data_IF_720743902040
#
_entry.id   IF_720743902040
#
_cell.length_a   1.000
_cell.length_b   1.000
_cell.length_c   1.000
_cell.angle_alpha   90.00
_cell.angle_beta   90.00
_cell.angle_gamma   90.00
#
_symmetry.space_group_name_H-M   'P 1'
#
loop_
_entity.id
_entity.type
_entity.pdbx_description
1 polymer ?
#
# COMPACT_ATOMS: atom_id res chain seq x y z
N UNK A 1 3.71 15.70 -7.41
CA UNK A 1 3.15 14.11 -8.83
C UNK A 1 2.18 13.42 -8.35
N UNK A 2 1.08 13.45 -9.27
CA UNK A 2 0.45 12.84 -9.36
C UNK A 2 0.60 11.37 -10.16
N UNK A 3 -0.57 10.49 -9.85
CA UNK A 3 -0.80 9.16 -9.89
C UNK A 3 -2.40 8.87 -10.27
N UNK A 4 -2.28 8.35 -11.36
CA UNK A 4 -3.66 7.72 -11.82
C UNK A 4 -3.72 6.57 -11.81
N UNK A 5 -4.68 6.35 -10.29
CA UNK A 5 -4.71 5.05 -10.05
C UNK A 5 -5.67 3.99 -11.33
N UNK A 6 -4.97 2.40 -11.29
CA UNK A 6 -4.77 1.92 -12.47
C UNK A 6 -5.53 0.46 -12.13
N UNK A 7 -5.76 -0.14 -10.62
CA UNK A 7 -5.88 -0.65 -9.72
C UNK A 7 -6.07 -0.84 -8.61
N UNK A 8 -7.61 -1.08 -7.60
CA UNK A 8 -7.50 -0.89 -6.47
C UNK A 8 -8.73 -2.25 -6.19
N UNK A 9 -8.30 -2.93 -5.37
CA UNK A 9 -8.95 -4.49 -5.03
C UNK A 9 -8.60 -4.20 -3.26
N UNK A 10 -10.12 -4.77 -2.66
CA UNK A 10 -10.00 -5.26 -1.00
C UNK A 10 -10.22 -6.75 -1.42
N UNK A 11 -9.10 -7.33 -0.74
CA UNK A 11 -8.90 -8.96 -1.02
C UNK A 11 -9.18 -9.04 0.86
N UNK A 12 -10.50 -10.17 0.65
CA UNK A 12 -10.57 -10.83 1.77
C UNK A 12 -10.62 -11.95 2.31
N UNK A 13 -10.23 -12.43 3.32
CA UNK A 13 -9.89 -13.97 3.76
C UNK A 13 -10.95 -14.35 4.84
N UNK A 14 -11.81 -15.43 3.98
CA UNK A 14 -13.17 -15.79 5.21
C UNK A 14 -12.70 -16.94 5.85
N UNK A 15 -11.42 -17.35 5.80
CA UNK A 15 -11.50 -18.46 6.95
C UNK A 15 -10.56 -17.43 8.40
N UNK A 16 -9.65 -16.81 8.00
CA UNK A 16 -8.61 -15.98 8.91
C UNK A 16 -9.40 -14.41 9.22
N UNK A 17 -10.45 -14.24 8.65
CA UNK A 17 -11.24 -12.57 8.32
C UNK A 17 -10.06 -11.79 8.45
N UNK A 18 -8.87 -11.97 7.55
CA UNK A 18 -8.10 -11.15 7.17
C UNK A 18 -8.69 -10.33 5.79
N UNK A 19 -8.63 -9.03 6.15
CA UNK A 19 -8.34 -8.02 5.02
C UNK A 19 -6.99 -7.41 4.54
N UNK A 20 -6.95 -7.22 3.40
CA UNK A 20 -5.91 -6.76 2.51
C UNK A 20 -6.23 -5.53 1.46
N UNK A 21 -6.07 -4.25 1.35
CA UNK A 21 -6.35 -3.66 0.18
C UNK A 21 -4.97 -3.25 -0.32
N UNK A 22 -5.08 -3.42 -1.46
CA UNK A 22 -3.98 -3.29 -2.92
C UNK A 22 -4.87 -1.86 -3.56
N UNK A 23 -3.86 -1.28 -3.71
CA UNK A 23 -3.73 -0.27 -5.10
C UNK A 23 -3.07 0.23 -5.11
N UNK A 24 -2.63 0.41 -6.76
CA UNK A 24 -1.45 1.29 -7.64
C UNK A 24 -2.05 2.29 -8.09
N UNK A 25 -0.73 3.39 -8.93
CA UNK A 25 -1.52 4.18 -9.91
C UNK A 25 -0.31 4.54 -10.28
N UNK A 26 -0.20 4.99 -11.66
CA UNK A 26 0.75 5.36 -12.85
C UNK A 26 0.75 6.94 -13.05
N UNK A 27 2.32 7.56 -12.61
CA UNK A 27 2.20 9.34 -12.83
C UNK A 27 2.28 9.59 -14.19
N UNK A 28 1.86 10.55 -14.17
CA UNK A 28 1.59 11.26 -14.84
C UNK A 28 2.34 11.31 -16.65
N UNK A 29 3.57 11.11 -16.29
CA UNK A 29 4.50 10.59 -17.67
C UNK A 29 4.58 9.35 -17.94
N UNK A 30 3.89 8.50 -17.20
CA UNK A 30 4.05 6.67 -17.06
C UNK A 30 4.91 6.38 -16.82
N UNK A 31 5.87 6.92 -15.92
CA UNK A 31 7.49 6.46 -16.24
C UNK A 31 6.97 5.93 -14.60
N UNK A 32 6.34 6.16 -13.71
CA UNK A 32 6.60 5.41 -12.04
C UNK A 32 5.44 5.08 -11.64
N UNK A 33 5.40 3.93 -11.18
CA UNK A 33 4.31 3.37 -10.60
C UNK A 33 4.45 3.34 -9.24
N UNK A 34 3.59 4.05 -8.23
CA UNK A 34 3.21 3.74 -7.03
C UNK A 34 2.37 2.28 -6.97
N UNK A 35 2.55 1.83 -6.04
CA UNK A 35 1.83 0.74 -5.10
C UNK A 35 1.68 0.63 -3.82
N UNK A 36 0.60 0.73 -3.48
CA UNK A 36 0.07 0.48 -1.73
C UNK A 36 -0.46 -0.54 -1.41
N UNK A 37 -0.35 -1.15 -0.28
CA UNK A 37 -0.85 -2.32 0.69
C UNK A 37 -1.58 -2.32 1.80
N UNK A 38 -2.61 -2.07 2.37
CA UNK A 38 -2.59 -1.85 4.22
C UNK A 38 -3.43 -3.68 4.07
N UNK A 39 -3.09 -3.91 5.18
CA UNK A 39 -3.39 -5.20 5.71
C UNK A 39 -4.01 -5.23 7.43
N UNK A 40 -5.57 -5.40 7.63
CA UNK A 40 -6.42 -5.90 8.66
C UNK A 40 -6.10 -6.85 9.10
N UNK A 41 -5.83 -7.36 10.45
CA UNK A 41 -6.14 -8.61 11.13
C UNK A 41 -7.58 -8.59 11.33
N UNK A 42 -7.48 -9.89 11.43
CA UNK A 42 -9.23 -9.87 12.47
C UNK A 42 -10.35 -8.75 11.78
N UNK A 43 -11.02 -8.72 10.65
CA UNK A 43 -11.70 -7.62 10.28
C UNK A 43 -12.86 -7.97 9.56
N UNK A 44 -14.01 -7.86 9.88
CA UNK A 44 -15.38 -7.86 9.00
C UNK A 44 -15.93 -6.81 8.18
N UNK A 45 -16.69 -7.62 7.52
CA UNK A 45 -17.76 -6.38 6.43
C UNK A 45 -16.64 -6.19 5.14
N UNK A 46 -17.04 -5.34 4.44
CA UNK A 46 -16.08 -4.63 3.03
C UNK A 46 -15.67 -3.74 3.01
N UNK A 47 -15.28 -3.01 4.33
CA UNK A 47 -14.16 -2.10 3.89
C UNK A 47 -12.94 -2.11 4.97
N UNK A 48 -12.19 -1.39 4.78
CA UNK A 48 -11.01 -0.73 5.54
C UNK A 48 -11.44 -0.01 7.10
N UNK A 49 -11.01 -0.34 7.97
CA UNK A 49 -10.94 0.73 9.41
C UNK A 49 -11.08 1.96 8.86
N UNK A 50 -11.05 3.21 9.52
CA UNK A 50 -11.13 4.07 9.20
C UNK A 50 -9.68 4.26 10.58
N UNK A 51 -8.37 4.31 10.20
CA UNK A 51 -7.67 4.15 11.26
C UNK A 51 -6.41 4.22 11.16
N UNK A 52 -4.88 4.67 11.45
CA UNK A 52 -3.80 4.73 11.44
C UNK A 52 -2.98 3.67 11.19
N UNK A 53 -2.25 3.50 10.21
CA UNK A 53 -1.20 2.11 10.03
C UNK A 53 -0.21 2.89 10.18
N UNK A 54 0.81 1.49 10.86
CA UNK A 54 2.28 2.01 10.44
C UNK A 54 2.84 1.68 8.95
N UNK A 55 3.28 2.32 8.51
CA UNK A 55 4.25 1.72 7.37
C UNK A 55 5.61 1.07 7.34
N UNK A 56 5.58 0.15 6.86
CA UNK A 56 7.15 -0.92 7.35
C UNK A 56 7.86 -1.09 6.06
N UNK A 57 8.45 -1.47 6.21
CA UNK A 57 9.62 -2.06 5.21
C UNK A 57 9.46 -3.04 4.74
N UNK A 58 8.66 -3.65 3.46
CA UNK A 58 8.79 -5.41 2.90
C UNK A 58 9.85 -5.84 2.85
N UNK A 59 10.79 -5.90 4.01
CA UNK A 59 11.97 -6.38 4.11
C UNK A 59 11.15 -8.14 3.08
N UNK A 60 12.21 -9.00 2.09
CA UNK A 60 12.12 -9.90 2.04
C UNK A 60 10.95 -11.20 2.59
N UNK A 61 9.59 -11.29 2.16
CA UNK A 61 8.79 -12.44 2.73
C UNK A 61 9.83 -13.76 2.86
N UNK A 62 10.25 -13.99 4.38
CA UNK A 62 10.92 -15.18 4.73
C UNK A 62 10.37 -15.81 5.42
N UNK A 63 9.74 -16.79 5.42
CA UNK A 63 8.59 -17.77 6.47
C UNK A 63 9.50 -18.38 7.45
N UNK A 64 10.84 -18.00 7.00
CA UNK A 64 11.81 -18.76 8.41
C UNK A 64 12.45 -17.61 9.47
N UNK A 65 11.91 -16.19 9.17
CA UNK A 65 12.07 -15.51 10.63
C UNK A 65 10.78 -15.28 11.55
N UNK A 66 11.11 -14.55 12.48
CA UNK A 66 10.31 -14.64 13.72
C UNK A 66 9.25 -13.33 13.35
N UNK A 67 9.57 -12.30 12.82
CA UNK A 67 8.61 -11.97 11.58
C UNK A 67 8.06 -12.16 10.51
N UNK A 68 7.60 -13.10 10.19
CA UNK A 68 6.97 -13.29 9.05
C UNK A 68 5.71 -12.07 8.42
N UNK A 69 6.26 -11.56 7.60
CA UNK A 69 5.56 -9.92 7.49
C UNK A 69 4.11 -10.25 6.48
N UNK A 70 4.16 -11.80 6.46
CA UNK A 70 2.47 -11.89 6.84
C UNK A 70 1.66 -12.53 7.74
N UNK A 71 2.10 -12.61 8.54
CA UNK A 71 1.37 -12.98 9.87
C UNK A 71 1.29 -11.28 10.38
N UNK A 72 2.37 -10.02 10.45
CA UNK A 72 2.17 -8.43 10.50
C UNK A 72 0.75 -8.04 9.99
N UNK A 73 -0.37 -8.44 9.54
CA UNK A 73 -1.27 -8.25 8.50
C UNK A 73 -2.25 -6.59 9.54
N UNK A 74 -1.51 -5.87 9.97
CA UNK A 74 -2.14 -4.81 10.50
C UNK A 74 -1.16 -3.24 10.08
N UNK A 75 -0.21 -3.53 9.05
CA UNK A 75 0.19 -2.60 8.94
C UNK A 75 0.37 -2.14 7.22
N UNK A 76 0.61 -1.11 6.68
CA UNK A 76 0.75 -0.73 5.36
C UNK A 76 2.37 -0.74 4.66
N UNK A 77 2.30 -0.84 3.42
CA UNK A 77 3.90 -1.69 2.52
C UNK A 77 3.43 -0.29 1.68
N UNK A 78 4.52 0.40 1.12
CA UNK A 78 4.58 1.39 -0.37
C UNK A 78 5.90 0.82 -1.23
N UNK A 79 5.32 0.86 -2.29
CA UNK A 79 6.50 0.65 -3.00
C UNK A 79 6.38 1.99 -4.02
N UNK A 80 7.29 2.02 -4.81
CA UNK A 80 7.76 2.92 -6.16
C UNK A 80 8.89 1.93 -6.97
N UNK A 81 8.25 1.71 -8.60
CA UNK A 81 8.67 1.29 -9.18
C UNK A 81 8.86 2.27 -10.77
N UNK A 82 10.17 2.08 -11.17
CA UNK A 82 10.39 2.91 -12.50
C UNK A 82 10.09 1.96 -13.73
N UNK A 83 9.63 2.20 -14.75
CA UNK A 83 9.53 1.91 -16.26
C UNK A 83 10.95 1.79 -16.51
N UNK A 84 11.73 0.91 -16.73
CA UNK A 84 13.09 0.60 -17.56
C UNK A 84 12.97 0.01 -18.98
N UNK A 85 13.37 0.61 -20.38
CA UNK A 85 12.98 -0.08 -21.40
C UNK A 85 11.62 -1.39 -21.77
N UNK A 86 10.74 -0.88 -20.90
CA UNK A 86 9.46 -0.80 -20.98
C UNK A 86 8.78 -2.26 -19.97
N UNK A 87 9.93 -2.89 -18.74
CA UNK A 87 9.68 -3.60 -17.54
C UNK A 87 9.77 -2.41 -16.76
N UNK A 88 8.60 -2.90 -15.99
CA UNK A 88 8.43 -2.05 -14.41
C UNK A 88 9.62 -2.90 -13.49
N UNK A 89 10.43 -1.60 -12.91
CA UNK A 89 11.79 -2.33 -11.90
C UNK A 89 11.38 -1.31 -10.90
N UNK A 90 11.41 -2.64 -9.41
CA UNK A 90 11.42 -1.88 -8.39
C UNK A 90 12.65 -1.07 -7.88
N UNK A 91 12.63 0.45 -7.50
CA UNK A 91 13.26 1.66 -7.66
C UNK A 91 13.08 1.74 -5.87
N UNK A 92 12.39 1.99 -5.46
CA UNK A 92 12.33 2.17 -3.92
C UNK A 92 11.32 1.45 -3.21
N UNK A 93 11.52 0.81 -1.46
CA UNK A 93 10.71 0.56 -0.68
C UNK A 93 10.73 1.56 0.31
N UNK A 94 9.24 1.93 0.97
CA UNK A 94 8.94 2.77 1.91
C UNK A 94 9.92 1.44 3.48
N UNK A 95 10.85 2.63 3.88
CA UNK A 95 11.65 2.28 4.94
C UNK A 95 11.01 2.57 6.41
N UNK A 96 9.92 3.24 6.33
CA UNK A 96 9.09 3.86 6.95
C UNK A 96 7.76 4.88 7.00
N UNK A 97 6.96 4.91 7.71
CA UNK A 97 5.97 6.01 7.98
C UNK A 97 4.36 5.23 8.57
N UNK A 98 3.59 6.74 7.91
CA UNK A 98 2.20 6.69 8.55
C UNK A 98 1.47 6.55 7.44
N UNK A 99 0.12 5.59 7.54
CA UNK A 99 -0.75 5.97 6.68
C UNK A 99 -2.17 6.05 7.40
N UNK A 100 -3.30 7.15 7.11
CA UNK A 100 -4.49 7.42 7.55
C UNK A 100 -5.74 7.14 6.54
N UNK A 101 -6.56 6.04 7.42
CA UNK A 101 -7.41 6.34 6.65
C UNK A 101 -8.52 7.14 6.85
N UNK A 102 -9.14 7.93 6.54
CA UNK A 102 -9.70 9.14 6.88
C UNK A 102 -11.13 9.06 6.68
N UNK A 103 -11.08 7.86 5.62
CA UNK A 103 -12.97 7.86 5.86
C UNK A 103 -13.15 6.50 4.62
N UNK A 104 -13.74 5.65 4.95
CA UNK A 104 -13.99 4.42 4.27
C UNK A 104 -15.55 4.00 3.98
N UNK A 105 -16.21 3.75 2.63
CA UNK A 105 -17.59 3.68 2.24
C UNK A 105 -18.01 2.23 1.99
N UNK A 106 -18.36 1.38 2.41
CA UNK A 106 -19.21 -0.11 2.09
C UNK A 106 -19.64 0.04 0.91
N UNK A 107 -20.95 0.59 0.74
CA UNK A 107 -22.12 0.83 -0.08
C UNK A 107 -21.15 1.54 -1.11
N UNK A 108 -20.47 2.45 -1.50
CA UNK A 108 -19.93 3.06 -2.58
C UNK A 108 -18.25 2.29 -3.17
N UNK A 109 -18.17 1.80 -2.13
CA UNK A 109 -16.85 0.94 -2.65
C UNK A 109 -15.78 1.61 -2.49
N UNK A 110 -15.93 3.22 -1.30
CA UNK A 110 -14.91 3.88 -1.50
C UNK A 110 -13.54 4.35 -0.31
N UNK A 111 -12.67 4.68 -0.77
CA UNK A 111 -11.80 4.80 0.77
C UNK A 111 -10.73 6.25 0.13
N UNK A 112 -10.67 7.05 1.09
CA UNK A 112 -10.16 8.17 1.28
C UNK A 112 -8.74 8.04 2.67
N UNK A 113 -7.87 9.27 2.51
CA UNK A 113 -6.55 9.10 3.55
C UNK A 113 -5.44 9.81 2.94
N UNK A 114 -4.41 9.82 3.72
CA UNK A 114 -3.25 10.72 3.77
C UNK A 114 -1.81 9.83 4.02
N UNK A 115 -0.68 10.08 3.54
CA UNK A 115 0.70 9.10 4.01
C UNK A 115 1.19 9.68 4.25
N UNK A 116 2.23 9.78 4.76
CA UNK A 116 3.75 10.23 5.13
C UNK A 116 5.22 9.19 4.94
N UNK A 117 5.61 8.90 4.02
CA UNK A 117 6.94 8.15 4.08
C UNK A 117 8.46 8.21 3.95
N UNK A 118 8.88 7.88 4.43
CA UNK A 118 10.64 8.04 4.08
C UNK A 118 10.86 6.54 3.09
N UNK A 119 11.52 6.69 1.86
CA UNK A 119 12.02 5.78 0.85
C UNK A 119 13.06 5.40 0.61
N UNK A 120 13.79 4.42 0.70
CA UNK A 120 14.76 4.13 0.29
C UNK A 120 15.17 3.18 -1.17
N UNK A 121 16.14 3.28 -1.58
CA UNK A 121 16.60 2.56 -2.22
C UNK A 121 16.97 1.04 -1.88
N UNK A 122 16.61 -0.03 -2.83
CA UNK A 122 16.84 -0.95 -2.23
C UNK A 122 18.07 -1.68 -2.47
N UNK A 123 18.82 -1.57 -3.64
CA UNK A 123 19.59 -1.74 -4.21
C UNK A 123 21.34 -1.31 -3.20
N UNK A 124 21.21 0.24 -2.65
CA UNK A 124 22.01 0.81 -1.64
C UNK A 124 21.52 0.56 -0.50
N UNK A 125 20.54 0.98 -0.49
CA UNK A 125 19.70 0.92 1.11
C UNK A 125 19.81 2.52 1.42
N UNK A 126 20.08 3.08 0.03
CA UNK A 126 20.04 5.02 0.68
C UNK A 126 18.58 5.82 0.94
N UNK A 127 18.51 6.32 1.76
CA UNK A 127 17.00 7.09 1.68
C UNK A 127 17.15 7.87 0.46
N UNK A 128 16.35 7.80 -0.37
CA UNK A 128 16.13 8.53 -1.78
C UNK A 128 14.97 9.55 -1.84
N UNK A 129 14.08 9.40 -0.87
CA UNK A 129 13.00 10.03 -1.15
C UNK A 129 12.13 10.21 0.39
N UNK A 130 11.53 11.53 0.77
CA UNK A 130 10.55 11.37 1.87
C UNK A 130 9.22 12.37 1.14
N UNK A 131 8.39 11.82 1.38
CA UNK A 131 6.74 11.98 1.13
C UNK A 131 6.21 12.43 2.53
N UNK A 132 5.97 14.04 2.16
CA UNK A 132 5.33 14.07 3.80
C UNK A 132 3.94 14.96 3.52
N UNK A 133 3.40 14.43 2.42
CA UNK A 133 1.94 15.07 2.21
C UNK A 133 1.09 14.17 1.54
N UNK A 134 1.58 12.80 0.84
CA UNK A 134 0.96 11.82 0.16
C UNK A 134 -0.58 11.53 0.48
N UNK A 135 -1.75 11.72 -0.40
CA UNK A 135 -3.11 11.57 -0.22
C UNK A 135 -3.73 11.05 -1.67
N UNK A 136 -4.48 10.15 -1.07
CA UNK A 136 -5.90 9.76 -1.69
C UNK A 136 -7.31 10.10 -1.69
N UNK A 137 -7.96 10.24 -2.65
CA UNK A 137 -9.66 10.79 -2.44
C UNK A 137 -10.56 10.33 -2.99
N UNK A 138 -11.10 9.24 -2.55
CA UNK A 138 -12.36 8.74 -3.32
C UNK A 138 -12.04 7.77 -4.16
N UNK A 139 -11.15 7.26 -3.76
CA UNK A 139 -10.42 5.98 -4.21
C UNK A 139 -11.48 4.19 -4.38
N UNK A 140 -12.32 4.25 -5.33
CA UNK A 140 -12.84 3.46 -5.57
C UNK A 140 -12.06 1.60 -5.69
N UNK A 141 -12.85 0.96 -5.20
CA UNK A 141 -12.27 -0.74 -4.64
C UNK A 141 -12.99 -1.66 -5.10
N UNK A 142 -12.75 -2.98 -5.54
CA UNK A 142 -13.40 -3.83 -6.11
C UNK A 142 -13.25 -5.13 -4.45
N UNK A 143 -13.91 -6.00 -4.48
CA UNK A 143 -13.92 -6.80 -3.29
C UNK A 143 -13.49 -8.28 -4.27
N UNK A 144 -12.73 -9.08 -3.56
CA UNK A 144 -12.71 -10.31 -4.27
C UNK A 144 -12.11 -11.01 -2.79
N UNK A 145 -12.88 -12.01 -2.92
CA UNK A 145 -12.64 -13.27 -2.17
C UNK A 145 -12.25 -14.41 -2.14
#
# INVERSE_FOLDING_TARGET
MSFTVQTSHLLRSVPTSEKRLDFSGISSDGNTMLIVTLGESTSSGNAMSVKSYNIRQFNEDNPGTVLDESEDSEDGFITLQKKVNGVWELLLSASNGTMVVTSCNESSKTISGTFEVTMKDLGTGAVTQTITAGKFTNLTYTVLN
#
